data_IF_826397444682
#
_entry.id   IF_826397444682
#
_cell.length_a   1.000
_cell.length_b   1.000
_cell.length_c   1.000
_cell.angle_alpha   90.00
_cell.angle_beta   90.00
_cell.angle_gamma   90.00
#
_symmetry.space_group_name_H-M   'P 1'
#
loop_
_entity.id
_entity.type
_entity.pdbx_description
1 polymer ?
#
# COMPACT_ATOMS: atom_id res chain seq x y z
N UNK A 1 -5.25 -7.95 -8.89
CA UNK A 1 -4.54 -6.85 -7.88
C UNK A 1 -5.84 -5.94 -8.30
N UNK A 2 -5.88 -5.44 -7.49
CA UNK A 2 -6.82 -4.35 -7.36
C UNK A 2 -6.17 -2.80 -6.72
N UNK A 3 -6.39 -1.73 -7.50
CA UNK A 3 -6.05 -0.52 -6.41
C UNK A 3 -7.39 0.41 -6.31
N UNK A 4 -7.66 1.00 -5.62
CA UNK A 4 -8.54 2.00 -5.04
C UNK A 4 -8.29 3.34 -5.21
N UNK A 5 -8.22 4.45 -5.49
CA UNK A 5 -7.99 5.74 -4.87
C UNK A 5 -8.86 6.41 -4.58
N UNK A 6 -9.11 6.86 -3.19
CA UNK A 6 -9.76 8.30 -2.94
C UNK A 6 -9.92 9.27 -3.01
N UNK A 7 -10.23 10.49 -3.07
CA UNK A 7 -10.51 11.80 -3.08
C UNK A 7 -11.19 12.55 -2.46
N UNK A 8 -10.70 13.13 -1.27
CA UNK A 8 -11.36 13.51 -0.56
C UNK A 8 -10.81 14.74 0.32
N UNK A 9 -11.92 15.42 1.01
CA UNK A 9 -11.63 17.24 1.52
C UNK A 9 -10.82 17.33 1.94
N UNK A 10 -9.57 18.19 2.07
CA UNK A 10 -8.80 17.64 3.19
C UNK A 10 -8.64 19.97 2.89
N UNK A 11 -9.22 20.15 4.41
CA UNK A 11 -8.81 22.06 4.42
C UNK A 11 -9.09 22.76 2.85
N UNK A 12 -8.79 23.89 2.97
CA UNK A 12 -8.91 24.08 1.60
C UNK A 12 -8.83 23.53 0.13
N UNK A 13 -7.98 22.46 0.26
CA UNK A 13 -7.69 22.00 -1.08
C UNK A 13 -8.58 20.30 -0.72
N UNK A 14 -7.94 19.20 -1.47
CA UNK A 14 -8.08 17.86 -1.45
C UNK A 14 -6.65 16.64 -1.42
N UNK A 15 -7.03 15.84 -0.32
CA UNK A 15 -6.05 14.60 -0.19
C UNK A 15 -6.43 13.57 -0.84
N UNK A 16 -5.66 12.83 -1.17
CA UNK A 16 -5.71 11.41 -1.14
C UNK A 16 -5.10 10.20 -0.70
N UNK A 17 -6.09 9.26 -0.80
CA UNK A 17 -5.45 7.75 -0.12
C UNK A 17 -5.73 6.81 -1.39
N UNK A 18 -5.01 5.70 -1.03
CA UNK A 18 -4.77 4.27 -2.16
C UNK A 18 -4.87 2.89 -0.77
N UNK A 19 -5.39 2.13 -1.31
CA UNK A 19 -5.82 0.88 -1.12
C UNK A 19 -5.03 -0.14 -2.12
N UNK A 20 -3.96 -0.82 -1.79
CA UNK A 20 -3.83 -1.76 -3.08
C UNK A 20 -3.57 -2.88 -2.72
N UNK A 21 -4.38 -3.98 -3.32
CA UNK A 21 -5.11 -5.29 -2.66
C UNK A 21 -4.23 -6.16 -3.58
N UNK A 22 -3.01 -7.19 -2.99
CA UNK A 22 -2.46 -7.92 -4.37
C UNK A 22 -2.95 -8.94 -3.81
N UNK A 23 -3.26 -10.12 -5.04
CA UNK A 23 -2.96 -11.17 -5.06
C UNK A 23 -2.07 -11.86 -5.84
N UNK A 24 -1.13 -12.74 -4.56
CA UNK A 24 -0.09 -13.67 -5.13
C UNK A 24 -0.67 -15.37 -5.12
N UNK A 25 -0.76 -15.77 -6.29
CA UNK A 25 -1.51 -17.04 -6.24
C UNK A 25 -0.33 -17.80 -5.72
N UNK A 26 -0.83 -19.19 -5.43
CA UNK A 26 0.41 -20.16 -4.59
C UNK A 26 1.87 -20.00 -4.19
N UNK A 27 1.34 -18.48 -3.18
CA UNK A 27 2.74 -17.87 -2.48
C UNK A 27 1.78 -18.17 -1.42
N UNK A 28 2.35 -18.67 0.10
CA UNK A 28 2.13 -18.36 1.39
C UNK A 28 2.07 -16.84 1.82
N UNK A 29 0.78 -16.48 2.92
CA UNK A 29 0.33 -15.19 2.83
C UNK A 29 1.57 -14.75 3.96
N UNK A 30 2.92 -15.03 4.63
CA UNK A 30 3.75 -14.04 5.09
C UNK A 30 4.85 -13.98 4.35
N UNK A 31 4.88 -14.69 3.35
CA UNK A 31 5.82 -14.96 2.12
C UNK A 31 5.21 -13.33 1.42
N UNK A 32 3.82 -13.04 1.06
CA UNK A 32 3.57 -12.87 0.52
C UNK A 32 3.32 -11.46 1.02
N UNK A 33 2.80 -11.28 1.86
CA UNK A 33 3.22 -9.89 2.67
C UNK A 33 4.91 -9.39 2.22
N UNK A 34 5.69 -10.04 2.81
CA UNK A 34 7.35 -9.89 2.48
C UNK A 34 7.44 -9.32 1.22
N UNK A 35 7.11 -9.83 0.44
CA UNK A 35 7.04 -9.37 -1.31
C UNK A 35 6.60 -7.75 -1.32
N UNK A 36 5.10 -8.04 -0.94
CA UNK A 36 4.02 -6.66 -1.24
C UNK A 36 4.98 -5.52 -0.56
N UNK A 37 5.76 -5.51 0.69
CA UNK A 37 6.37 -4.92 1.81
C UNK A 37 7.72 -4.93 0.82
N UNK A 38 8.47 -5.21 0.52
CA UNK A 38 9.35 -5.18 -0.43
C UNK A 38 9.00 -4.25 -1.82
N UNK A 39 8.13 -4.73 -2.08
CA UNK A 39 7.97 -4.18 -3.33
C UNK A 39 7.66 -2.38 -3.00
N UNK A 40 6.88 -1.81 -2.02
CA UNK A 40 6.16 -1.09 -1.44
C UNK A 40 7.50 0.45 -1.47
N UNK A 41 8.49 -0.51 -0.99
CA UNK A 41 9.72 0.39 -0.45
C UNK A 41 10.46 0.48 -1.93
N UNK A 42 10.29 -0.09 -3.21
CA UNK A 42 10.88 0.62 -4.42
C UNK A 42 10.34 0.77 -5.52
N UNK A 43 8.97 0.75 -5.27
CA UNK A 43 8.02 1.38 -6.35
C UNK A 43 7.96 2.68 -6.32
N UNK A 44 8.56 3.28 -7.72
CA UNK A 44 8.00 4.46 -7.79
C UNK A 44 7.12 5.24 -7.99
N UNK A 45 5.98 4.96 -7.95
CA UNK A 45 4.64 5.39 -7.07
C UNK A 45 4.79 5.62 -5.34
N UNK A 46 5.00 4.50 -4.47
CA UNK A 46 5.02 4.62 -3.30
C UNK A 46 5.85 5.10 -2.91
N UNK A 47 7.79 5.26 -3.50
CA UNK A 47 8.46 6.82 -3.11
C UNK A 47 7.87 7.59 -3.38
N UNK A 48 7.20 8.59 -4.24
CA UNK A 48 6.95 9.46 -4.73
C UNK A 48 5.83 9.98 -4.05
N UNK A 49 4.76 9.05 -3.25
CA UNK A 49 4.34 9.55 -2.41
C UNK A 49 3.86 9.39 -0.53
N UNK A 50 5.34 8.80 -0.66
CA UNK A 50 5.84 8.88 0.75
C UNK A 50 5.57 9.63 1.70
N UNK A 51 4.86 9.83 2.74
CA UNK A 51 4.33 10.66 3.96
C UNK A 51 3.54 11.60 3.42
N UNK A 52 3.32 11.85 1.79
CA UNK A 52 2.07 12.82 1.35
C UNK A 52 0.90 11.73 1.34
N UNK A 53 0.61 10.92 1.07
CA UNK A 53 -0.46 10.36 1.08
C UNK A 53 -0.59 8.98 1.83
N UNK A 54 -2.19 8.63 2.70
CA UNK A 54 -1.91 7.34 3.20
C UNK A 54 -1.62 6.44 2.31
N UNK A 55 -1.78 4.97 1.70
CA UNK A 55 -1.20 3.56 1.40
C UNK A 55 -1.53 2.78 2.17
N UNK A 56 -2.55 2.01 1.80
CA UNK A 56 -3.01 0.86 2.34
C UNK A 56 -2.25 -0.27 1.95
N UNK A 57 -1.68 -1.37 2.26
CA UNK A 57 -1.43 -2.57 1.46
C UNK A 57 -2.27 -3.73 1.99
N UNK A 58 -2.59 -4.54 0.93
CA UNK A 58 -3.54 -6.02 1.28
C UNK A 58 -2.83 -7.33 0.36
N UNK A 59 -3.25 -8.13 1.06
CA UNK A 59 -2.96 -9.08 0.03
C UNK A 59 -4.26 -10.22 0.33
N UNK A 60 -4.83 -10.70 -0.80
CA UNK A 60 -6.11 -11.06 -0.74
C UNK A 60 -7.27 -10.38 0.20
N UNK A 61 -7.09 -9.27 0.25
CA UNK A 61 -8.21 -8.97 1.14
C UNK A 61 -8.01 -8.63 2.22
N UNK A 62 -7.05 -9.09 2.69
CA UNK A 62 -5.81 -9.07 4.22
C UNK A 62 -4.85 -8.06 4.08
N UNK A 63 -5.62 -7.35 5.66
CA UNK A 63 -4.66 -6.03 5.75
C UNK A 63 -2.94 -6.33 6.14
N UNK A 64 -1.78 -5.98 5.11
CA UNK A 64 -0.38 -6.76 5.10
C UNK A 64 0.07 -5.71 6.79
N UNK A 65 0.54 -6.08 7.45
CA UNK A 65 1.34 -6.17 8.28
C UNK A 65 2.47 -4.83 7.99
N UNK A 66 2.36 -3.77 8.11
CA UNK A 66 3.29 -2.78 7.37
C UNK A 66 4.70 -3.23 8.28
N UNK A 67 5.71 -3.51 8.02
CA UNK A 67 6.72 -4.26 8.82
C UNK A 67 7.31 -2.50 8.60
N UNK A 68 7.16 -2.31 10.72
CA UNK A 68 7.31 -0.58 11.11
C UNK A 68 8.42 -0.24 10.34
N UNK A 69 8.89 0.68 9.41
CA UNK A 69 9.87 1.50 8.78
C UNK A 69 10.77 2.14 10.02
N UNK A 70 11.74 0.99 10.14
CA UNK A 70 12.62 1.48 10.87
C UNK A 70 13.88 2.57 10.13
N UNK A 71 13.10 3.50 10.46
CA UNK A 71 13.98 5.26 10.08
C UNK A 71 14.49 5.34 11.13
#
# INVERSE_FOLDING_TARGET
>A
MQCSVTLFQEGEGYGLSAVLDVDLKDIDQQKAFDIVNKAHQICPYSVGTRGNMEVELKVAGQAAPVAADNE
#
